data_IF_521937792077
#
_entry.id   IF_521937792077
#
_cell.length_a   1.000
_cell.length_b   1.000
_cell.length_c   1.000
_cell.angle_alpha   90.00
_cell.angle_beta   90.00
_cell.angle_gamma   90.00
#
_symmetry.space_group_name_H-M   'P 1'
#
loop_
_entity.id
_entity.type
_entity.pdbx_description
1 polymer ?
#
# COMPACT_ATOMS: atom_id res chain seq x y z
N UNK A 1 -2.04 28.06 1.75
CA UNK A 1 -1.70 27.15 2.56
C UNK A 1 -1.43 26.00 1.89
N UNK A 2 -0.47 24.59 2.61
CA UNK A 2 0.19 23.75 2.19
C UNK A 2 -0.95 22.94 2.33
N UNK A 3 -1.06 22.03 1.58
CA UNK A 3 -2.12 21.00 0.87
C UNK A 3 -1.89 19.87 2.58
N UNK A 4 -3.22 19.29 2.97
CA UNK A 4 -3.15 18.21 4.06
C UNK A 4 -2.25 17.10 3.80
N UNK A 5 -2.45 16.43 2.68
CA UNK A 5 -1.52 15.64 1.97
C UNK A 5 -0.02 15.26 1.96
N UNK A 6 0.47 16.74 1.77
CA UNK A 6 1.48 17.14 1.48
C UNK A 6 2.31 17.21 2.90
N UNK A 7 1.86 17.35 3.75
CA UNK A 7 2.12 17.95 5.12
C UNK A 7 1.69 16.72 6.20
N UNK A 8 1.13 15.54 5.75
CA UNK A 8 0.22 14.95 7.18
C UNK A 8 0.72 14.27 8.06
N UNK A 9 2.17 13.96 8.27
CA UNK A 9 2.55 13.78 9.28
C UNK A 9 3.21 14.76 10.36
N UNK A 10 3.47 16.13 9.39
CA UNK A 10 3.66 16.90 11.00
C UNK A 10 2.27 17.87 11.21
N UNK A 11 1.19 17.85 10.37
CA UNK A 11 0.05 18.15 10.58
C UNK A 11 -0.91 17.20 11.86
N UNK A 12 -0.42 15.99 12.10
CA UNK A 12 -0.55 14.97 13.04
C UNK A 12 0.64 14.72 14.03
N UNK A 13 1.42 15.95 13.78
CA UNK A 13 2.60 15.35 15.39
C UNK A 13 2.63 15.33 16.78
N UNK A 14 1.41 16.10 16.96
CA UNK A 14 0.66 15.90 18.51
C UNK A 14 0.24 14.98 18.65
N UNK A 15 -0.14 13.73 17.52
CA UNK A 15 -0.68 12.91 17.77
C UNK A 15 0.63 11.88 17.53
N UNK A 16 1.28 11.15 16.51
CA UNK A 16 2.01 10.08 15.91
C UNK A 16 3.36 10.33 16.38
N UNK A 17 3.57 11.85 16.60
CA UNK A 17 5.27 12.36 17.03
C UNK A 17 5.91 11.28 17.80
N UNK A 18 5.15 11.45 18.91
CA UNK A 18 5.45 10.36 20.48
C UNK A 18 5.90 8.57 20.01
N UNK A 19 4.72 8.22 18.46
CA UNK A 19 4.81 7.03 18.17
C UNK A 19 6.25 6.75 17.63
N UNK A 20 6.20 5.20 18.21
CA UNK A 20 7.82 4.63 16.95
C UNK A 20 7.51 4.00 15.74
N UNK A 21 8.15 4.51 14.96
CA UNK A 21 7.57 4.51 13.09
C UNK A 21 6.99 3.44 12.65
N UNK A 22 7.25 1.65 13.69
CA UNK A 22 6.75 0.70 13.33
C UNK A 22 4.83 0.67 13.87
N UNK A 23 4.70 1.58 14.86
CA UNK A 23 3.28 2.07 14.84
C UNK A 23 2.33 3.20 13.86
N UNK A 24 3.06 3.66 12.85
CA UNK A 24 2.56 4.48 11.88
C UNK A 24 2.90 3.12 10.80
N UNK A 25 1.24 3.26 10.06
CA UNK A 25 1.36 2.69 8.28
C UNK A 25 2.16 4.24 7.56
N UNK A 26 3.05 3.98 6.74
CA UNK A 26 3.13 4.35 5.82
C UNK A 26 2.42 3.79 4.52
N UNK A 27 2.21 4.82 3.76
CA UNK A 27 1.52 4.85 2.22
C UNK A 27 2.50 4.69 1.46
N UNK A 28 2.40 4.04 1.08
CA UNK A 28 4.11 2.96 -0.09
C UNK A 28 3.18 2.93 -1.28
N UNK A 29 4.43 3.36 -2.20
CA UNK A 29 4.32 2.87 -3.45
C UNK A 29 5.13 1.72 -4.34
N UNK A 30 4.50 0.55 -4.73
CA UNK A 30 5.52 -0.38 -5.64
C UNK A 30 5.91 -0.10 -6.88
N UNK A 31 7.24 0.01 -6.97
CA UNK A 31 7.71 0.05 -8.18
C UNK A 31 7.99 1.80 -8.71
N UNK A 32 8.12 2.73 -7.66
CA UNK A 32 7.78 3.87 -7.57
C UNK A 32 7.96 4.80 -9.03
N UNK A 33 8.99 4.70 -9.69
CA UNK A 33 9.54 5.21 -10.72
C UNK A 33 8.95 4.56 -11.84
N UNK A 34 8.07 3.86 -12.08
CA UNK A 34 7.26 2.81 -13.27
C UNK A 34 6.49 3.84 -13.87
N UNK A 35 6.75 5.37 -14.03
CA UNK A 35 5.41 6.04 -14.50
C UNK A 35 5.70 6.24 -15.91
N UNK A 36 6.84 6.03 -16.57
CA UNK A 36 6.55 6.11 -18.20
C UNK A 36 8.05 5.46 -18.31
N UNK A 37 7.68 4.95 -19.78
CA UNK A 37 9.29 4.68 -20.24
C UNK A 37 9.85 5.34 -20.82
N UNK A 38 11.53 5.77 -20.27
CA UNK A 38 12.27 6.64 -20.86
C UNK A 38 12.82 6.37 -21.91
N UNK A 39 12.45 7.30 -23.33
CA UNK A 39 13.06 7.58 -24.14
C UNK A 39 13.51 6.07 -25.28
N UNK A 40 11.77 5.27 -25.25
CA UNK A 40 11.63 3.80 -25.87
C UNK A 40 12.76 3.05 -24.78
N UNK A 41 13.70 2.88 -23.77
CA UNK A 41 14.81 2.32 -23.44
C UNK A 41 13.94 1.03 -22.92
N UNK A 42 13.44 0.11 -23.88
CA UNK A 42 12.87 -1.44 -23.26
C UNK A 42 13.37 -2.86 -24.43
N UNK A 43 13.53 -3.58 -24.28
CA UNK A 43 12.97 -4.84 -25.07
C UNK A 43 12.01 -4.78 -25.54
N UNK A 44 11.78 -6.33 -26.67
CA UNK A 44 10.30 -5.87 -27.15
C UNK A 44 9.02 -6.49 -26.59
N UNK A 45 9.43 -6.83 -26.08
CA UNK A 45 8.24 -7.09 -24.64
C UNK A 45 7.55 -6.54 -23.50
N UNK A 46 8.85 -5.63 -23.51
CA UNK A 46 8.43 -4.65 -22.20
C UNK A 46 7.74 -3.47 -22.34
N UNK A 47 6.60 -3.94 -23.21
CA UNK A 47 5.37 -2.55 -23.53
C UNK A 47 5.14 -2.25 -22.34
N UNK A 48 4.26 -0.94 -22.33
CA UNK A 48 4.12 -0.29 -21.03
C UNK A 48 3.08 -0.64 -20.24
N UNK A 49 1.76 -1.39 -20.88
CA UNK A 49 0.91 -2.46 -20.43
C UNK A 49 1.70 -3.51 -19.41
N UNK A 50 2.62 -3.99 -19.29
CA UNK A 50 3.54 -4.96 -18.66
C UNK A 50 4.41 -4.02 -17.49
N UNK A 51 5.18 -3.05 -17.68
CA UNK A 51 5.86 -2.12 -17.07
C UNK A 51 5.44 -0.72 -16.36
N UNK A 52 4.32 -0.50 -16.51
CA UNK A 52 4.16 0.46 -15.29
C UNK A 52 3.17 0.55 -14.64
N UNK A 53 3.31 0.61 -13.04
CA UNK A 53 2.78 0.39 -11.88
C UNK A 53 2.56 1.71 -11.29
N UNK A 54 2.82 2.84 -12.30
CA UNK A 54 2.68 3.76 -11.35
C UNK A 54 2.08 4.95 -12.62
N UNK A 55 1.07 5.78 -12.69
CA UNK A 55 0.26 6.87 -13.44
C UNK A 55 1.29 8.37 -13.28
N UNK A 56 1.82 8.31 -11.86
CA UNK A 56 2.06 9.78 -11.40
C UNK A 56 3.59 9.88 -10.87
N UNK A 57 4.04 10.91 -11.59
CA UNK A 57 5.43 11.17 -11.04
C UNK A 57 5.98 10.58 -9.84
N UNK A 58 7.07 10.77 -9.49
CA UNK A 58 7.44 10.57 -7.45
C UNK A 58 6.95 12.21 -7.35
N UNK A 59 7.32 12.99 -7.23
CA UNK A 59 6.88 14.10 -7.17
C UNK A 59 5.42 14.31 -6.26
N UNK A 60 4.52 13.60 -7.14
CA UNK A 60 3.07 14.03 -7.41
C UNK A 60 2.77 12.98 -6.13
N UNK A 61 3.02 11.63 -6.40
CA UNK A 61 3.35 10.32 -5.59
C UNK A 61 2.92 10.88 -4.00
N UNK A 62 4.60 11.67 -3.95
CA UNK A 62 4.57 12.69 -2.54
C UNK A 62 3.23 13.69 -2.24
N UNK A 63 3.48 14.61 -3.02
CA UNK A 63 1.95 15.22 -2.61
C UNK A 63 0.70 14.49 -2.54
N UNK A 64 0.47 13.14 -2.74
CA UNK A 64 -0.48 13.02 -2.83
C UNK A 64 -0.53 11.68 -1.25
N UNK A 65 0.82 12.10 -0.41
CA UNK A 65 0.69 11.68 0.85
C UNK A 65 2.15 10.19 0.79
N UNK A 66 1.80 9.70 -0.46
CA UNK A 66 3.26 9.07 -0.33
C UNK A 66 4.23 9.41 0.67
N UNK A 67 5.04 7.90 1.51
CA UNK A 67 6.37 8.11 2.15
C UNK A 67 7.09 7.00 2.06
N UNK A 68 6.83 6.15 1.21
CA UNK A 68 7.81 5.06 1.26
C UNK A 68 7.95 4.62 -0.48
N UNK A 69 8.89 5.02 -0.68
CA UNK A 69 9.40 4.66 -2.26
C UNK A 69 9.87 3.42 -3.10
N UNK A 70 9.37 2.61 -3.30
CA UNK A 70 10.42 1.18 -4.10
C UNK A 70 10.73 1.64 -5.13
N UNK A 71 12.36 1.82 -5.00
CA UNK A 71 12.73 2.05 -6.24
C UNK A 71 13.95 1.13 -6.60
N UNK A 72 13.30 0.49 -7.69
CA UNK A 72 14.37 -0.54 -8.43
C UNK A 72 15.21 -0.05 -9.54
N UNK A 73 16.79 0.22 -9.69
CA UNK A 73 17.68 1.08 -10.33
C UNK A 73 18.27 0.11 -11.17
N UNK A 74 18.35 0.56 -12.36
CA UNK A 74 18.69 -0.20 -13.26
C UNK A 74 19.80 0.42 -14.39
N UNK A 75 20.87 0.08 -14.42
CA UNK A 75 22.16 0.85 -15.35
C UNK A 75 21.89 -0.10 -16.91
N UNK A 76 21.30 1.01 -17.34
CA UNK A 76 21.21 0.48 -18.94
C UNK A 76 21.71 1.29 -20.00
N UNK A 77 22.01 -0.06 -20.83
CA UNK A 77 22.78 0.20 -22.56
C UNK A 77 22.34 -0.40 -23.14
N UNK A 78 22.09 -0.10 -24.24
CA UNK A 78 21.32 -0.66 -25.81
C UNK A 78 22.58 -0.74 -26.71
N UNK A 79 22.41 -1.86 -27.40
CA UNK A 79 23.59 -2.34 -28.15
C UNK A 79 23.48 -1.52 -28.79
N UNK A 80 22.85 -0.60 -29.58
CA UNK A 80 22.80 0.30 -30.96
C UNK A 80 23.16 1.53 -30.85
N UNK A 81 23.34 1.65 -29.94
CA UNK A 81 23.36 3.32 -29.34
C UNK A 81 25.33 3.47 -28.62
N UNK A 82 25.55 4.36 -28.97
CA UNK A 82 27.04 4.87 -28.88
C UNK A 82 26.39 5.65 -27.51
N UNK A 83 25.61 5.90 -26.89
CA UNK A 83 24.98 6.52 -25.25
C UNK A 83 25.88 5.45 -24.57
N UNK A 84 26.76 6.41 -23.20
CA UNK A 84 26.87 6.26 -22.47
C UNK A 84 25.49 5.21 -21.41
N UNK A 85 26.15 4.15 -20.71
CA UNK A 85 25.08 3.41 -19.83
C UNK A 85 24.43 4.59 -18.48
N UNK A 86 23.88 4.44 -18.22
CA UNK A 86 22.54 5.24 -17.32
C UNK A 86 21.38 4.77 -16.31
N UNK A 87 21.88 4.90 -15.34
CA UNK A 87 21.10 5.00 -13.91
C UNK A 87 19.29 5.32 -14.64
N UNK A 88 18.67 4.55 -14.59
CA UNK A 88 16.70 4.38 -14.51
C UNK A 88 16.43 3.81 -13.45
N UNK A 89 15.18 3.96 -12.78
CA UNK A 89 14.47 3.01 -12.27
C UNK A 89 13.84 2.12 -13.85
N UNK A 90 13.59 0.71 -13.29
CA UNK A 90 13.32 -0.33 -14.06
C UNK A 90 12.58 -1.81 -13.78
N UNK A 91 11.89 -2.19 -14.23
CA UNK A 91 11.02 -3.07 -14.17
C UNK A 91 11.39 -4.30 -15.33
N UNK A 92 12.70 -5.18 -14.93
CA UNK A 92 12.75 -6.14 -15.62
C UNK A 92 12.54 -7.14 -15.34
N UNK A 93 13.00 -8.20 -15.66
CA UNK A 93 12.62 -9.99 -15.49
C UNK A 93 13.04 -10.87 -16.62
N UNK A 94 13.79 -11.58 -15.90
CA UNK A 94 14.41 -13.16 -16.41
C UNK A 94 13.46 -13.75 -17.16
N UNK A 95 13.34 -13.94 -18.16
CA UNK A 95 11.79 -15.07 -18.79
C UNK A 95 12.23 -16.41 -19.22
N UNK A 96 13.89 -16.71 -19.01
CA UNK A 96 14.12 -17.69 -19.08
C UNK A 96 15.02 -17.96 -20.40
N UNK A 97 16.05 -18.71 -20.74
CA UNK A 97 17.11 -18.45 -21.91
C UNK A 97 16.60 -18.81 -23.47
N UNK A 98 15.29 -19.07 -23.44
CA UNK A 98 14.50 -18.91 -24.81
C UNK A 98 14.10 -17.16 -25.11
N UNK A 99 14.00 -16.77 -24.14
CA UNK A 99 13.67 -15.22 -24.02
C UNK A 99 14.47 -14.23 -23.94
N UNK A 100 15.07 -14.69 -22.69
CA UNK A 100 15.99 -13.56 -21.82
C UNK A 100 15.45 -12.92 -21.19
N UNK A 101 16.03 -11.67 -20.75
CA UNK A 101 15.42 -10.38 -19.47
C UNK A 101 14.43 -9.49 -20.71
N UNK A 102 13.52 -9.14 -20.63
CA UNK A 102 12.46 -8.29 -20.82
C UNK A 102 12.29 -7.56 -19.57
N UNK A 103 11.69 -6.29 -20.17
CA UNK A 103 11.43 -4.94 -19.56
C UNK A 103 11.59 -3.98 -19.83
N UNK A 104 11.55 -2.61 -19.03
CA UNK A 104 11.97 -1.30 -19.74
C UNK A 104 12.78 -0.19 -18.11
N UNK A 105 13.15 0.44 -19.11
CA UNK A 105 13.69 1.57 -18.24
C UNK A 105 12.80 3.19 -18.18
N UNK A 106 12.62 3.23 -16.84
CA UNK A 106 11.37 4.31 -16.58
C UNK A 106 12.23 5.21 -16.26
N UNK A 107 12.01 6.05 -15.10
CA UNK A 107 12.15 7.75 -14.61
C UNK A 107 13.65 7.63 -14.30
N UNK A 108 14.49 8.13 -14.63
CA UNK A 108 15.58 8.68 -14.66
C UNK A 108 16.43 8.53 -13.01
N UNK A 109 17.24 8.31 -12.52
CA UNK A 109 17.77 8.32 -10.87
C UNK A 109 17.46 9.63 -10.47
N UNK A 110 18.38 10.50 -11.58
CA UNK A 110 18.11 11.82 -11.65
C UNK A 110 16.75 12.35 -10.90
N UNK A 111 16.12 12.64 -11.77
CA UNK A 111 14.54 12.64 -11.06
C UNK A 111 14.18 12.31 -10.25
N UNK A 112 14.46 11.05 -9.54
CA UNK A 112 13.74 10.52 -8.30
C UNK A 112 15.06 11.32 -7.51
N UNK A 113 15.71 11.80 -7.41
CA UNK A 113 16.56 12.42 -6.39
C UNK A 113 16.28 14.01 -6.75
N UNK A 114 16.11 14.57 -7.82
CA UNK A 114 15.25 15.97 -8.01
C UNK A 114 14.04 16.17 -7.08
N UNK A 115 12.68 15.23 -7.61
CA UNK A 115 11.92 15.08 -6.80
C UNK A 115 11.49 15.11 -5.90
N UNK A 116 12.32 14.33 -4.82
CA UNK A 116 12.63 14.17 -3.36
C UNK A 116 13.25 15.32 -2.90
N UNK A 117 14.22 16.05 -3.34
CA UNK A 117 14.75 17.25 -2.97
C UNK A 117 13.47 18.71 -3.14
N UNK A 118 13.41 18.20 -4.20
CA UNK A 118 11.64 19.60 -3.96
C UNK A 118 10.96 19.33 -3.58
N UNK A 119 10.14 18.11 -3.03
CA UNK A 119 9.57 17.93 -2.13
C UNK A 119 9.86 18.19 -0.80
N UNK A 120 11.34 17.60 -0.30
CA UNK A 120 11.67 17.98 1.09
C UNK A 120 11.80 19.36 1.70
N UNK A 121 12.29 20.33 0.76
CA UNK A 121 12.72 21.44 0.56
C UNK A 121 11.46 22.77 1.29
N UNK A 122 9.55 21.97 1.01
CA UNK A 122 8.73 22.75 0.83
C UNK A 122 8.11 21.96 2.11
N UNK A 123 8.51 20.88 1.92
CA UNK A 123 7.53 20.00 3.38
C UNK A 123 8.51 19.00 4.41
N UNK A 124 8.86 19.53 5.31
CA UNK A 124 9.36 19.28 6.65
C UNK A 124 8.49 17.61 6.77
N UNK A 125 8.62 16.91 6.04
CA UNK A 125 8.23 15.28 6.06
C UNK A 125 9.19 13.93 6.15
N UNK A 126 8.87 13.24 6.41
CA UNK A 126 9.92 11.81 6.44
C UNK A 126 9.90 11.09 5.24
N UNK A 127 10.77 10.94 4.48
CA UNK A 127 10.42 9.97 2.96
C UNK A 127 11.63 9.12 3.25
N UNK A 128 10.96 7.86 2.77
CA UNK A 128 11.79 6.71 3.00
C UNK A 128 11.80 6.35 1.17
N UNK A 129 13.54 5.97 0.95
CA UNK A 129 13.58 5.37 -0.10
C UNK A 129 14.16 3.84 0.01
N UNK A 130 13.44 2.94 -0.64
CA UNK A 130 14.02 1.63 -0.34
C UNK A 130 14.18 1.52 -1.98
N UNK A 131 15.72 1.22 -1.61
CA UNK A 131 16.66 0.86 -3.23
C UNK A 131 16.74 -1.18 -3.07
N UNK A 132 16.22 -1.53 -4.06
CA UNK A 132 16.32 -3.00 -4.48
C UNK A 132 16.30 -3.02 -5.60
N UNK A 133 17.16 -5.08 -5.91
CA UNK A 133 17.53 -5.48 -6.90
C UNK A 133 17.63 -4.22 -7.99
N UNK A 134 18.79 -3.77 -7.73
CA UNK A 134 19.96 -3.04 -8.62
C UNK A 134 20.02 -3.46 -9.77
N UNK A 135 20.33 -3.16 -10.48
CA UNK A 135 20.91 -4.71 -11.74
C UNK A 135 21.51 -3.74 -12.94
N UNK A 136 22.60 -4.36 -13.72
CA UNK A 136 23.20 -3.60 -15.03
C UNK A 136 21.90 -4.57 -16.15
N UNK A 137 21.59 -3.69 -16.68
CA UNK A 137 20.58 -4.68 -18.06
C UNK A 137 21.32 -3.78 -19.49
N UNK A 138 21.64 -5.12 -20.11
CA UNK A 138 22.18 -5.19 -21.33
C UNK A 138 21.05 -5.20 -22.10
N UNK A 139 20.36 -4.01 -23.31
CA UNK A 139 19.38 -4.66 -24.15
C UNK A 139 19.85 -4.61 -25.66
N UNK A 140 19.76 -5.60 -26.37
CA UNK A 140 19.68 -6.28 -27.61
C UNK A 140 18.73 -5.88 -28.34
N UNK A 141 18.74 -5.04 -29.34
CA UNK A 141 17.53 -5.34 -30.74
C UNK A 141 17.07 -6.50 -31.36
N UNK A 142 15.66 -6.51 -31.30
CA UNK A 142 15.66 -7.94 -32.10
C UNK A 142 16.09 -7.50 -33.25
N UNK A 143 16.27 -8.75 -33.68
CA UNK A 143 17.10 -8.89 -35.37
C UNK A 143 15.87 -10.38 -36.43
N UNK A 144 16.48 -10.30 -37.28
CA UNK A 144 15.12 -11.23 -37.89
C UNK A 144 15.68 -12.43 -37.75
N UNK A 145 16.93 -13.03 -36.94
CA UNK A 145 17.39 -14.77 -36.56
C UNK A 145 16.67 -14.07 -34.41
N UNK A 146 17.06 -12.91 -33.82
CA UNK A 146 16.43 -13.04 -32.83
C UNK A 146 15.23 -12.20 -32.56
N UNK A 147 13.79 -12.08 -33.11
CA UNK A 147 12.89 -11.33 -33.07
C UNK A 147 12.59 -10.38 -31.96
N UNK A 148 13.30 -11.44 -30.51
CA UNK A 148 12.03 -11.33 -28.95
C UNK A 148 13.34 -10.42 -28.88
N UNK A 149 14.56 -10.16 -29.04
CA UNK A 149 15.86 -9.68 -28.77
C UNK A 149 16.11 -10.38 -27.60
N UNK A 150 16.38 -12.15 -27.57
CA UNK A 150 16.41 -12.71 -26.71
C UNK A 150 18.29 -12.70 -25.94
N UNK A 151 18.92 -12.40 -26.38
CA UNK A 151 20.10 -11.75 -26.15
C UNK A 151 20.50 -10.31 -25.29
N UNK A 152 19.29 -9.74 -25.07
CA UNK A 152 19.27 -9.37 -23.73
C UNK A 152 19.64 -9.93 -22.35
N UNK A 153 20.50 -9.24 -21.50
CA UNK A 153 20.83 -10.24 -20.45
C UNK A 153 20.89 -8.54 -19.20
N UNK A 154 20.87 -9.34 -17.80
CA UNK A 154 21.09 -8.78 -16.67
C UNK A 154 23.07 -9.58 -15.96
N UNK A 155 23.11 -8.38 -15.20
CA UNK A 155 24.17 -8.94 -14.09
C UNK A 155 24.04 -7.94 -12.40
N UNK A 156 24.57 -8.62 -11.85
CA UNK A 156 24.96 -7.57 -10.96
C UNK A 156 25.63 -6.55 -11.51
N UNK A 157 25.30 -5.00 -10.63
CA UNK A 157 26.78 -4.18 -11.04
C UNK A 157 27.78 -4.35 -10.18
N UNK A 158 28.78 -3.63 -10.40
CA UNK A 158 29.92 -3.92 -10.42
C UNK A 158 30.38 -2.92 -9.04
N UNK A 159 31.99 -2.92 -8.22
CA UNK A 159 31.78 -1.68 -6.88
C UNK A 159 31.80 -0.64 -7.85
N UNK A 160 32.39 0.13 -9.19
CA UNK A 160 32.53 0.92 -9.66
C UNK A 160 31.21 0.91 -10.02
N UNK A 161 30.25 0.55 -11.01
CA UNK A 161 28.84 0.94 -11.03
C UNK A 161 28.22 1.30 -9.99
N UNK A 162 28.07 0.92 -8.93
CA UNK A 162 27.84 1.21 -7.42
C UNK A 162 28.48 2.34 -6.86
N UNK A 163 29.45 2.67 -7.13
CA UNK A 163 30.18 4.10 -6.22
C UNK A 163 29.38 5.29 -7.41
N UNK A 164 29.57 5.01 -8.93
CA UNK A 164 28.83 6.04 -9.60
C UNK A 164 27.24 6.09 -9.62
N UNK A 165 27.07 5.10 -8.52
CA UNK A 165 25.05 5.13 -8.17
C UNK A 165 25.35 5.57 -7.04
N UNK A 166 25.99 5.75 -6.49
CA UNK A 166 26.00 6.72 -4.91
C UNK A 166 26.20 7.94 -5.07
N UNK A 167 27.13 8.24 -6.54
CA UNK A 167 26.99 9.71 -6.85
C UNK A 167 26.13 10.31 -7.06
N UNK A 168 24.93 9.73 -7.48
CA UNK A 168 23.71 10.28 -7.70
C UNK A 168 23.46 10.25 -6.90
N UNK A 169 23.30 9.50 -5.84
CA UNK A 169 22.31 9.10 -4.66
C UNK A 169 22.70 10.59 -3.59
N UNK A 170 24.16 10.57 -3.57
CA UNK A 170 24.81 11.69 -2.36
C UNK A 170 24.17 13.15 -2.73
N UNK A 171 23.58 13.35 -3.76
CA UNK A 171 23.12 14.85 -4.06
C UNK A 171 21.45 14.76 -3.34
N UNK A 172 20.77 13.72 -2.78
CA UNK A 172 19.91 13.66 -1.71
C UNK A 172 20.56 14.67 -0.70
N UNK A 173 18.95 15.67 -0.03
CA UNK A 173 19.40 16.32 0.76
C UNK A 173 18.37 15.78 2.06
N UNK A 174 19.30 16.61 3.38
CA UNK A 174 18.57 15.82 4.32
C UNK A 174 18.42 14.30 4.87
N UNK A 175 19.26 13.68 4.29
CA UNK A 175 19.30 12.29 4.94
C UNK A 175 19.45 12.47 6.10
N UNK A 176 18.74 11.09 6.90
CA UNK A 176 18.95 10.54 8.15
C UNK A 176 20.07 9.58 8.49
N UNK A 177 21.41 10.06 9.26
CA UNK A 177 22.29 9.86 9.48
C UNK A 177 22.54 9.32 11.01
N UNK A 178 23.95 8.14 10.82
CA UNK A 178 24.11 7.99 12.31
C UNK A 178 24.46 9.14 13.62
N UNK A 179 24.43 10.71 12.81
CA UNK A 179 24.96 11.38 13.97
C UNK A 179 23.59 11.76 14.00
N UNK A 180 22.26 11.42 13.39
CA UNK A 180 20.99 12.04 13.36
C UNK A 180 20.29 11.63 15.20
N UNK A 181 19.42 12.47 15.80
CA UNK A 181 18.78 12.31 16.58
C UNK A 181 18.07 10.69 17.33
N UNK A 182 19.01 10.09 18.08
CA UNK A 182 18.33 9.01 18.19
C UNK A 182 18.85 7.54 17.66
N UNK A 183 19.80 8.27 16.50
CA UNK A 183 20.31 6.88 15.70
C UNK A 183 21.90 6.71 16.27
N UNK A 184 22.71 5.33 15.56
CA UNK A 184 22.96 4.82 15.54
C UNK A 184 23.30 3.62 14.79
N UNK A 185 24.59 3.27 14.33
CA UNK A 185 24.93 1.72 13.88
C UNK A 185 24.73 0.26 14.06
N UNK A 186 23.91 0.37 15.25
CA UNK A 186 23.36 -0.32 16.33
C UNK A 186 21.44 -0.39 16.27
N UNK A 187 21.00 1.03 15.32
CA UNK A 187 19.83 1.55 16.37
C UNK A 187 19.09 0.88 14.91
N UNK A 188 17.58 0.02 15.41
CA UNK A 188 16.35 -0.30 14.90
C UNK A 188 15.64 1.00 14.59
N UNK A 189 15.54 1.50 13.11
CA UNK A 189 15.04 3.00 12.88
C UNK A 189 13.41 2.80 13.32
N UNK A 190 13.11 2.07 13.50
CA UNK A 190 11.24 1.05 13.16
C UNK A 190 11.11 1.39 14.47
N UNK A 191 11.95 1.69 15.43
CA UNK A 191 11.83 1.84 16.97
C UNK A 191 11.95 2.73 17.69
N UNK A 192 11.92 4.04 16.79
CA UNK A 192 12.22 5.35 17.21
C UNK A 192 10.91 6.14 16.83
N UNK A 193 10.65 7.07 17.83
CA UNK A 193 9.63 7.65 17.58
C UNK A 193 9.86 9.05 16.55
N UNK A 194 8.46 9.07 15.70
CA UNK A 194 8.40 9.94 14.35
C UNK A 194 9.24 11.44 14.87
N UNK A 195 9.06 11.82 15.66
CA UNK A 195 9.88 12.90 16.32
C UNK A 195 11.35 13.02 15.88
N UNK A 196 11.69 11.52 16.35
CA UNK A 196 13.50 11.96 15.69
C UNK A 196 13.97 12.12 14.69
N UNK A 197 13.08 12.13 13.55
CA UNK A 197 13.45 12.01 12.22
C UNK A 197 12.36 13.81 11.88
N UNK A 198 11.42 14.04 12.32
CA UNK A 198 10.63 15.21 11.57
C UNK A 198 10.45 16.31 13.01
N UNK A 199 10.84 16.06 14.03
CA UNK A 199 9.83 16.89 15.59
C UNK A 199 10.38 18.61 15.51
N UNK A 200 11.42 18.92 15.11
CA UNK A 200 11.68 20.10 14.87
C UNK A 200 11.61 20.81 13.28
N UNK A 201 10.40 20.09 13.05
CA UNK A 201 10.00 21.12 11.50
C UNK A 201 10.96 20.41 10.67
N UNK A 202 11.91 20.10 10.40
CA UNK A 202 12.86 19.15 9.60
C UNK A 202 12.58 18.08 8.75
N UNK A 203 12.32 18.12 7.36
CA UNK A 203 12.29 17.44 6.95
C UNK A 203 13.63 16.13 7.34
N UNK A 204 13.19 14.66 6.39
CA UNK A 204 14.29 13.62 6.60
C UNK A 204 14.44 12.69 5.61
N UNK A 205 15.42 12.20 5.22
CA UNK A 205 14.99 11.02 4.08
C UNK A 205 15.87 9.96 4.51
N UNK A 206 15.11 8.58 4.42
CA UNK A 206 15.97 7.48 4.76
C UNK A 206 16.28 6.85 3.69
N UNK A 207 17.31 6.65 3.46
CA UNK A 207 18.03 5.00 2.51
C UNK A 207 17.52 4.04 2.88
N UNK A 208 17.05 3.00 2.13
CA UNK A 208 17.30 1.98 2.45
C UNK A 208 17.83 1.11 1.31
N UNK A 209 18.70 0.23 2.04
CA UNK A 209 19.70 -0.70 0.55
C UNK A 209 19.56 -2.02 0.61
N UNK A 210 19.32 -2.75 -0.46
CA UNK A 210 19.62 -4.29 -0.51
C UNK A 210 20.94 -4.71 -1.48
N UNK A 211 21.52 -5.18 -1.33
CA UNK A 211 22.53 -5.96 -2.36
C UNK A 211 23.98 -5.37 -2.29
N UNK A 212 24.04 -3.95 -1.50
CA UNK A 212 25.29 -3.78 -1.26
C UNK A 212 26.72 -4.03 0.02
N UNK A 213 27.48 -4.82 -0.58
CA UNK A 213 28.04 -5.77 0.41
C UNK A 213 29.35 -4.96 1.00
N UNK A 214 29.81 -3.77 0.89
CA UNK A 214 30.70 -3.10 1.46
C UNK A 214 30.09 -1.92 2.17
N UNK A 215 29.84 -1.85 3.42
CA UNK A 215 28.97 -1.10 3.94
C UNK A 215 29.58 -0.68 5.93
N UNK A 216 31.00 -0.17 5.46
CA UNK A 216 31.18 0.51 7.15
C UNK A 216 30.68 1.91 6.97
N UNK A 217 30.74 2.42 6.27
CA UNK A 217 30.57 4.31 5.74
C UNK A 217 28.98 4.41 5.19
N UNK A 218 28.15 3.70 5.14
CA UNK A 218 27.05 4.11 4.37
C UNK A 218 25.89 4.56 5.63
N UNK A 219 26.25 4.48 6.54
CA UNK A 219 25.29 5.10 7.86
C UNK A 219 25.79 6.74 7.88
N UNK A 220 26.84 6.79 7.53
CA UNK A 220 27.63 8.27 7.51
C UNK A 220 26.53 9.35 6.54
N UNK A 221 26.43 8.82 5.07
CA UNK A 221 26.12 9.19 4.20
C UNK A 221 24.00 8.80 4.30
N UNK A 222 23.74 8.20 5.27
CA UNK A 222 21.99 8.28 5.39
C UNK A 222 21.74 6.76 4.93
N UNK A 223 22.39 5.91 4.26
CA UNK A 223 21.60 5.02 3.96
C UNK A 223 21.87 3.69 4.98
N UNK A 224 21.21 2.73 5.31
CA UNK A 224 20.71 1.90 6.20
C UNK A 224 20.57 0.56 5.37
N UNK A 225 21.13 -0.74 5.89
CA UNK A 225 20.37 -2.14 5.50
C UNK A 225 18.92 -1.92 5.62
N UNK A 226 18.13 -2.60 4.86
CA UNK A 226 16.75 -3.06 4.85
C UNK A 226 16.09 -3.38 6.02
N UNK A 227 16.76 -3.90 6.95
CA UNK A 227 16.21 -4.83 8.03
C UNK A 227 16.47 -3.69 9.40
N UNK A 228 17.15 -2.68 9.12
CA UNK A 228 16.90 -1.49 10.01
C UNK A 228 15.28 -0.49 10.55
N UNK A 229 14.80 -0.71 9.05
CA UNK A 229 13.24 -0.55 9.36
C UNK A 229 12.36 -1.29 9.28
N UNK A 230 12.66 -2.45 9.29
CA UNK A 230 11.51 -3.83 8.63
C UNK A 230 10.80 -4.55 9.85
N UNK A 231 10.14 -4.67 10.40
CA UNK A 231 9.80 -5.82 11.32
C UNK A 231 8.95 -6.87 10.62
N UNK A 232 8.21 -6.42 9.72
CA UNK A 232 7.44 -7.35 9.08
C UNK A 232 7.54 -7.44 7.31
N UNK A 233 7.03 -8.19 6.70
CA UNK A 233 6.29 -7.84 5.32
C UNK A 233 5.48 -6.80 5.34
N UNK A 234 5.35 -6.21 4.06
CA UNK A 234 4.18 -5.37 3.79
C UNK A 234 2.92 -5.70 3.96
N UNK A 235 1.55 -5.31 3.82
CA UNK A 235 0.35 -5.65 2.93
C UNK A 235 0.30 -5.31 1.43
N UNK A 236 0.76 -6.27 0.80
CA UNK A 236 0.25 -5.86 -0.77
C UNK A 236 -0.77 -5.40 -1.18
N UNK A 237 -1.08 -4.77 -1.28
CA UNK A 237 -2.52 -3.85 -1.30
C UNK A 237 -2.81 -3.68 -3.02
N UNK A 238 -2.53 -3.90 -3.69
CA UNK A 238 -2.77 -4.29 -4.49
C UNK A 238 -1.20 -4.82 -5.47
N UNK A 239 -0.20 -5.18 -5.06
CA UNK A 239 0.45 -6.38 -5.57
C UNK A 239 -0.48 -7.54 -6.07
N UNK A 240 0.06 -7.62 -7.08
CA UNK A 240 -0.26 -8.67 -8.19
C UNK A 240 0.73 -10.06 -7.75
N UNK A 241 0.90 -10.30 -6.50
CA UNK A 241 0.69 -11.79 -6.49
C UNK A 241 -0.08 -12.53 -6.71
N UNK A 242 0.16 -13.95 -7.30
CA UNK A 242 -0.72 -14.72 -7.68
C UNK A 242 -1.01 -15.19 -5.82
N UNK A 243 -2.09 -14.86 -5.84
CA UNK A 243 -3.09 -15.44 -4.53
C UNK A 243 -2.43 -15.66 -3.44
N UNK A 244 -3.37 -16.16 -1.95
CA UNK A 244 -2.80 -16.45 -0.64
C UNK A 244 -2.04 -17.65 -0.64
N UNK A 245 -2.06 -18.79 -1.91
CA UNK A 245 -1.36 -19.82 -1.32
C UNK A 245 -0.53 -20.65 -2.37
N UNK A 246 0.70 -19.30 -2.44
CA UNK A 246 1.50 -19.39 -3.01
C UNK A 246 2.90 -18.78 -2.64
N UNK A 247 3.45 -19.24 -2.01
CA UNK A 247 4.94 -18.25 -0.99
C UNK A 247 5.95 -17.72 -2.10
N UNK A 248 6.68 -16.82 -2.31
CA UNK A 248 7.83 -16.58 -2.55
C UNK A 248 7.61 -16.00 -4.23
N UNK A 249 8.47 -14.85 -4.31
CA UNK A 249 9.61 -14.42 -5.32
C UNK A 249 8.53 -14.28 -6.77
N UNK A 250 7.96 -13.87 -7.21
CA UNK A 250 8.30 -12.82 -8.44
C UNK A 250 6.91 -11.85 -9.13
N UNK A 251 7.06 -10.93 -8.73
CA UNK A 251 6.46 -9.66 -9.08
C UNK A 251 7.08 -9.32 -10.10
N UNK A 252 7.22 -10.30 -11.05
CA UNK A 252 8.27 -9.95 -12.54
C UNK A 252 7.60 -10.67 -13.79
N UNK A 253 7.03 -10.02 -14.46
CA UNK A 253 6.44 -10.75 -15.49
C UNK A 253 7.50 -12.33 -15.87
N UNK A 254 6.33 -13.45 -15.53
CA UNK A 254 6.91 -14.35 -15.88
C UNK A 254 5.98 -14.89 -17.67
N UNK A 255 6.62 -15.17 -18.13
CA UNK A 255 6.29 -15.89 -19.59
C UNK A 255 4.28 -16.27 -19.73
N UNK A 256 4.29 -16.51 -18.31
CA UNK A 256 2.47 -16.67 -18.10
C UNK A 256 1.87 -15.64 -17.93
N UNK A 257 2.74 -14.59 -17.24
CA UNK A 257 1.67 -13.27 -16.73
C UNK A 257 1.92 -12.35 -18.06
N UNK A 258 2.91 -12.17 -18.87
CA UNK A 258 3.18 -11.68 -20.10
C UNK A 258 1.90 -11.83 -21.23
N UNK A 259 1.50 -13.25 -21.10
CA UNK A 259 0.95 -14.07 -22.27
C UNK A 259 -0.14 -13.68 -21.56
N UNK A 260 -0.55 -13.58 -20.06
CA UNK A 260 -1.72 -13.59 -19.61
C UNK A 260 -2.36 -11.93 -19.56
N UNK A 261 -1.55 -11.15 -19.68
CA UNK A 261 -2.06 -9.99 -19.73
C UNK A 261 -2.50 -9.82 -21.72
N UNK A 262 -1.09 -9.79 -22.27
CA UNK A 262 -1.38 -9.88 -23.70
C UNK A 262 -2.60 -10.52 -24.53
N UNK A 263 -3.41 -11.98 -23.23
CA UNK A 263 -4.36 -12.15 -24.07
C UNK A 263 -5.66 -11.91 -23.48
N UNK A 264 -5.36 -11.44 -21.60
CA UNK A 264 -6.57 -11.30 -21.18
C UNK A 264 -6.72 -9.43 -22.18
N UNK A 265 -6.00 -8.74 -22.67
CA UNK A 265 -5.72 -7.06 -23.29
C UNK A 265 -6.15 -6.26 -22.08
N UNK A 266 -5.69 -6.53 -20.83
CA UNK A 266 -5.35 -5.88 -19.42
C UNK A 266 -4.17 -5.39 -19.15
N UNK A 267 -3.58 -3.96 -18.93
CA UNK A 267 -2.66 -3.49 -18.49
C UNK A 267 -2.38 -3.89 -17.24
N UNK A 268 -1.32 -4.30 -16.27
CA UNK A 268 -0.98 -3.63 -14.95
C UNK A 268 -1.65 -2.77 -14.24
N UNK A 269 -1.85 -1.83 -15.00
CA UNK A 269 -2.31 -0.81 -13.97
C UNK A 269 -4.26 -0.47 -14.36
N UNK A 270 -4.21 -1.22 -15.33
CA UNK A 270 -5.95 -1.66 -15.36
C UNK A 270 -6.41 -2.87 -13.88
N UNK A 271 -5.44 -3.67 -13.92
CA UNK A 271 -5.64 -5.18 -12.60
C UNK A 271 -5.37 -4.28 -11.28
N UNK A 272 -4.45 -3.09 -11.67
CA UNK A 272 -4.28 -2.83 -10.42
C UNK A 272 -5.70 -1.89 -9.44
N UNK A 273 -6.03 -0.86 -10.43
CA UNK A 273 -7.13 -0.06 -10.49
C UNK A 273 -8.62 -1.14 -10.22
N UNK A 274 -8.67 -1.98 -10.63
CA UNK A 274 -9.82 -3.30 -10.42
C UNK A 274 -9.33 -4.03 -8.84
N UNK A 275 -8.54 -4.12 -8.68
CA UNK A 275 -7.90 -4.55 -7.58
C UNK A 275 -8.37 -3.71 -6.10
N UNK A 276 -7.89 -2.01 -6.42
CA UNK A 276 -8.20 -1.58 -5.35
C UNK A 276 -9.76 -1.17 -4.98
N UNK A 277 -10.20 -0.69 -6.29
CA UNK A 277 -12.08 -1.01 -6.10
C UNK A 277 -12.47 -2.06 -5.41
N UNK A 278 -12.01 -3.28 -5.54
CA UNK A 278 -12.71 -4.56 -4.68
C UNK A 278 -12.10 -4.63 -3.48
N UNK A 279 -10.86 -4.14 -3.34
CA UNK A 279 -10.53 -4.04 -1.95
C UNK A 279 -10.53 -3.20 -0.78
N UNK A 280 -10.79 -1.84 -1.44
CA UNK A 280 -10.81 -0.55 -0.44
C UNK A 280 -11.80 -0.22 0.70
N UNK A 281 -13.54 -1.02 -0.12
CA UNK A 281 -14.10 -0.92 0.82
C UNK A 281 -13.94 -1.50 2.45
N UNK A 282 -12.96 -2.67 2.41
CA UNK A 282 -13.02 -3.80 3.50
C UNK A 282 -11.63 -3.73 4.10
N UNK A 283 -10.58 -3.16 3.39
CA UNK A 283 -9.02 -3.02 3.63
C UNK A 283 -8.57 -2.70 5.09
N UNK A 284 -9.50 -1.80 5.99
CA UNK A 284 -9.13 -1.16 7.14
C UNK A 284 -10.02 -2.75 8.11
N UNK A 285 -10.58 -3.22 7.77
CA UNK A 285 -11.12 -4.18 8.29
C UNK A 285 -10.22 -5.75 8.60
N UNK A 286 -8.95 -5.61 7.15
CA UNK A 286 -8.50 -7.18 7.41
C UNK A 286 -7.16 -6.54 7.88
N UNK A 287 -6.66 -5.07 7.52
CA UNK A 287 -5.20 -4.81 8.37
C UNK A 287 -4.81 -5.57 9.52
N UNK A 288 -4.35 -5.71 9.38
CA UNK A 288 -3.46 -6.62 10.68
C UNK A 288 -3.06 -5.57 11.40
N UNK A 289 -2.97 -5.66 12.87
CA UNK A 289 -2.23 -4.26 13.51
C UNK A 289 -1.16 -4.19 13.62
N UNK A 290 -0.84 -4.97 12.85
CA UNK A 290 1.14 -5.13 12.81
C UNK A 290 1.69 -4.94 11.21
N UNK A 291 0.47 -4.21 10.68
CA UNK A 291 0.79 -3.54 9.33
C UNK A 291 1.68 -2.03 9.45
N UNK A 292 2.72 -2.11 8.79
CA UNK A 292 3.01 -0.71 9.04
C UNK A 292 3.01 0.01 7.85
N UNK A 293 2.85 -0.97 6.71
CA UNK A 293 2.79 -0.75 5.17
C UNK A 293 2.27 -0.75 4.29
N UNK A 294 1.25 -0.28 3.79
CA UNK A 294 0.66 -0.46 2.83
C UNK A 294 1.06 0.03 1.16
N UNK A 295 1.77 -1.02 0.32
CA UNK A 295 2.25 -0.65 -1.24
C UNK A 295 1.07 -0.87 -1.38
N UNK A 296 0.95 0.28 -2.58
CA UNK A 296 0.24 0.58 -3.58
C UNK A 296 0.90 0.59 -5.00
N UNK A 297 0.24 0.30 -6.00
CA UNK A 297 0.09 0.65 -7.53
C UNK A 297 -0.42 1.32 -8.21
N UNK A 298 0.01 2.44 -9.21
CA UNK A 298 -1.30 3.51 -9.59
C UNK A 298 -2.10 4.59 -8.69
N UNK A 299 -1.25 4.34 -8.17
CA UNK A 299 -1.64 6.19 -7.10
C UNK A 299 -1.82 7.38 -7.77
N UNK A 300 -3.46 7.30 -7.79
CA UNK A 300 -4.08 8.44 -8.28
C UNK A 300 -4.71 9.85 -7.57
N UNK A 301 -5.26 9.22 -6.18
CA UNK A 301 -6.32 10.00 -5.44
C UNK A 301 -5.08 9.84 -3.60
N UNK A 302 -5.87 10.47 -2.95
CA UNK A 302 -5.88 10.82 -1.79
C UNK A 302 -6.04 9.44 -0.56
N UNK A 303 -6.27 8.31 -1.45
CA UNK A 303 -7.25 7.06 -0.56
C UNK A 303 -6.23 6.06 -0.16
N UNK A 304 -4.86 6.20 -0.17
CA UNK A 304 -3.94 5.31 0.65
C UNK A 304 -3.62 5.80 1.92
N UNK A 305 -3.47 7.10 1.91
CA UNK A 305 -3.16 8.31 2.79
C UNK A 305 -4.42 8.26 3.48
N UNK A 306 -5.49 8.31 2.80
CA UNK A 306 -7.08 8.05 4.01
C UNK A 306 -6.67 6.82 4.64
N UNK A 307 -6.57 6.04 4.13
CA UNK A 307 -6.45 4.14 5.21
C UNK A 307 -5.50 4.06 5.99
N UNK A 308 -4.35 4.33 5.30
CA UNK A 308 -2.74 4.35 5.95
C UNK A 308 -3.21 5.41 7.39
N UNK A 309 -3.26 6.76 7.28
CA UNK A 309 -3.25 7.71 8.21
C UNK A 309 -4.49 7.14 9.45
N UNK A 310 -5.56 6.67 9.14
CA UNK A 310 -7.19 6.14 9.74
C UNK A 310 -6.52 4.83 10.46
N UNK A 311 -5.56 3.82 9.80
CA UNK A 311 -5.05 2.68 10.57
C UNK A 311 -4.34 3.05 11.71
N UNK A 312 -2.95 4.33 11.34
CA UNK A 312 -1.99 4.78 12.65
C UNK A 312 -2.53 5.68 13.45
N UNK A 313 -4.05 5.90 13.43
CA UNK A 313 -4.51 6.99 14.12
C UNK A 313 -5.59 6.07 14.91
N UNK A 314 -5.99 4.64 14.84
CA UNK A 314 -6.41 3.69 15.57
C UNK A 314 -5.49 2.92 16.32
N UNK A 315 -4.44 2.91 15.44
CA UNK A 315 -3.20 2.05 16.44
C UNK A 315 -2.31 3.13 17.34
N UNK A 316 -2.57 4.39 17.41
CA UNK A 316 -2.26 5.52 18.36
C UNK A 316 -3.61 5.23 19.39
N UNK A 317 -5.00 4.94 19.25
CA UNK A 317 -6.02 4.86 20.23
C UNK A 317 -4.98 3.17 20.96
N UNK A 318 -4.62 1.93 20.18
CA UNK A 318 -4.60 1.13 20.83
C UNK A 318 -3.35 0.82 21.74
N UNK A 319 -2.23 2.00 21.33
CA UNK A 319 -1.07 2.32 22.43
C UNK A 319 -1.40 2.86 23.43
N UNK A 320 -2.47 3.51 23.60
CA UNK A 320 -3.37 4.40 24.37
C UNK A 320 -3.95 3.86 25.66
N UNK A 321 -4.24 2.58 25.03
CA UNK A 321 -5.24 2.33 25.10
C UNK A 321 -7.16 2.90 25.55
N UNK A 322 -7.16 3.78 24.61
CA UNK A 322 -8.34 4.12 24.66
C UNK A 322 -9.10 3.50 23.03
N UNK A 323 -10.83 4.06 23.19
CA UNK A 323 -11.44 3.37 21.94
C UNK A 323 -11.98 4.71 21.43
N UNK A 324 -11.70 5.64 20.88
CA UNK A 324 -12.34 6.59 20.39
C UNK A 324 -12.31 6.43 18.97
N UNK A 325 -13.53 7.20 18.19
CA UNK A 325 -13.76 6.90 16.70
C UNK A 325 -12.92 7.49 15.96
N UNK A 326 -12.08 6.90 14.70
CA UNK A 326 -11.31 7.61 13.96
C UNK A 326 -11.95 8.10 12.55
N UNK A 327 -12.17 9.22 12.42
CA UNK A 327 -12.36 9.69 11.21
C UNK A 327 -11.51 10.49 10.13
N UNK A 328 -11.16 10.17 9.08
CA UNK A 328 -10.67 10.92 8.48
C UNK A 328 -10.91 10.70 6.53
N UNK A 329 -10.88 11.93 6.49
CA UNK A 329 -11.29 12.65 4.84
C UNK A 329 -10.17 13.34 4.14
N UNK A 330 -9.71 12.73 2.81
CA UNK A 330 -8.94 13.09 2.09
C UNK A 330 -7.67 13.69 3.02
N UNK A 331 -7.37 12.31 3.75
CA UNK A 331 -5.85 12.76 4.09
C UNK A 331 -5.62 13.48 5.53
N UNK A 332 -7.34 14.01 5.88
CA UNK A 332 -7.35 14.87 7.13
C UNK A 332 -8.06 14.05 8.42
N UNK A 333 -7.01 13.95 9.36
CA UNK A 333 -8.00 13.50 10.64
C UNK A 333 -9.25 14.74 10.69
N UNK A 334 -10.52 14.07 10.75
CA UNK A 334 -11.78 15.11 11.31
C UNK A 334 -11.87 14.93 12.40
N UNK A 335 -11.93 16.22 13.49
CA UNK A 335 -11.83 16.40 15.11
C UNK A 335 -13.49 17.34 15.50
N UNK A 336 -14.28 17.87 14.22
CA UNK A 336 -15.41 18.64 14.37
C UNK A 336 -16.43 17.67 14.95
N UNK A 337 -16.87 18.16 16.47
CA UNK A 337 -17.57 17.13 17.16
C UNK A 337 -18.97 17.18 16.58
N UNK A 338 -19.42 18.21 16.16
CA UNK A 338 -20.98 17.62 15.11
C UNK A 338 -20.95 17.07 13.99
N UNK A 339 -19.91 16.91 13.61
CA UNK A 339 -19.30 15.76 12.13
C UNK A 339 -19.27 14.41 12.85
N UNK A 340 -19.00 14.54 14.16
CA UNK A 340 -18.61 13.09 14.72
C UNK A 340 -19.82 12.65 15.13
N UNK A 341 -20.36 13.52 15.70
CA UNK A 341 -21.80 13.38 16.83
C UNK A 341 -22.65 12.60 15.16
N UNK A 342 -22.91 13.22 14.15
CA UNK A 342 -23.67 12.80 12.87
C UNK A 342 -23.18 11.61 12.21
N UNK A 343 -21.66 11.01 11.98
CA UNK A 343 -20.98 9.62 11.71
C UNK A 343 -21.59 8.96 13.16
N UNK A 344 -21.36 9.42 14.53
CA UNK A 344 -22.36 8.82 15.46
C UNK A 344 -23.47 8.05 15.30
N UNK A 345 -24.63 9.03 14.97
CA UNK A 345 -25.66 8.79 15.32
C UNK A 345 -26.18 7.53 13.43
N UNK A 346 -25.75 8.30 12.61
CA UNK A 346 -26.02 7.09 11.62
C UNK A 346 -25.11 5.49 11.76
N UNK A 347 -23.87 5.57 12.64
CA UNK A 347 -23.79 3.96 13.44
C UNK A 347 -24.48 3.68 13.86
N UNK A 348 -25.17 4.36 14.81
CA UNK A 348 -26.60 3.90 16.31
C UNK A 348 -27.65 3.17 15.39
N UNK A 349 -27.84 4.29 14.15
CA UNK A 349 -29.18 3.93 13.45
C UNK A 349 -29.49 2.73 12.35
N UNK A 350 -27.72 2.62 11.96
CA UNK A 350 -27.73 1.45 11.03
C UNK A 350 -27.64 2.61 9.51
N UNK A 351 -27.53 3.41 9.42
CA UNK A 351 -27.86 4.62 8.38
C UNK A 351 -26.83 4.68 7.29
N UNK A 352 -26.75 4.79 6.17
CA UNK A 352 -25.73 5.47 5.21
C UNK A 352 -25.18 6.58 5.42
N UNK A 353 -24.14 6.85 5.74
CA UNK A 353 -23.58 8.57 5.66
C UNK A 353 -22.64 8.73 4.52
N UNK A 354 -23.55 9.72 3.72
CA UNK A 354 -22.54 10.58 2.47
C UNK A 354 -21.80 11.47 2.82
N UNK A 355 -20.73 10.75 1.91
CA UNK A 355 -19.24 11.70 1.66
C UNK A 355 -19.29 12.37 1.11
N UNK A 356 -19.05 13.94 1.76
CA UNK A 356 -19.12 15.28 0.69
C UNK A 356 -18.18 15.50 1.38
N UNK A 357 -17.39 17.44 0.96
CA UNK A 357 -17.19 18.40 1.81
C UNK A 357 -18.15 19.13 2.58
N UNK A 358 -19.14 19.18 2.28
CA UNK A 358 -20.33 19.69 3.32
C UNK A 358 -20.51 18.72 4.74
N UNK A 359 -20.73 17.30 4.23
CA UNK A 359 -20.61 16.46 5.08
C UNK A 359 -19.95 16.13 6.23
N UNK A 360 -18.54 16.42 5.79
CA UNK A 360 -17.41 16.23 6.56
C UNK A 360 -16.25 17.53 6.97
N UNK A 361 -16.67 18.24 6.50
CA UNK A 361 -16.65 19.85 6.94
C UNK A 361 -15.04 19.87 6.41
N UNK A 362 -15.19 19.11 4.64
CA UNK A 362 -13.79 20.16 3.98
C UNK A 362 -13.91 21.17 3.71
N UNK A 363 -12.77 22.42 3.45
CA UNK A 363 -12.63 23.08 2.87
C UNK A 363 -12.98 22.79 1.43
N UNK A 364 -13.61 23.39 0.47
CA UNK A 364 -13.95 22.75 -0.82
C UNK A 364 -12.13 22.65 -1.30
N UNK A 365 -12.06 21.63 -1.70
CA UNK A 365 -10.66 21.00 -2.29
C UNK A 365 -11.06 20.44 -3.52
N UNK A 366 -10.22 21.10 -4.11
CA UNK A 366 -11.06 21.08 -6.19
C UNK A 366 -10.19 19.79 -6.88
N UNK A 367 -9.41 19.12 -6.22
CA UNK A 367 -8.98 17.42 -6.19
C UNK A 367 -9.54 16.36 -5.68
N UNK A 368 -9.68 15.95 -7.33
CA UNK A 368 -10.68 14.90 -7.47
C UNK A 368 -10.27 13.61 -6.77
N UNK A 369 -11.54 13.28 -6.33
CA UNK A 369 -11.11 11.44 -5.77
C UNK A 369 -10.35 11.49 -4.16
N UNK A 370 -11.22 12.17 -3.27
CA UNK A 370 -11.08 12.33 -1.87
C UNK A 370 -11.94 10.84 -1.62
N UNK A 371 -11.32 10.44 -0.36
CA UNK A 371 -12.31 9.26 0.51
C UNK A 371 -12.57 9.27 1.79
N UNK A 372 -13.33 8.74 2.42
CA UNK A 372 -13.60 8.93 3.68
C UNK A 372 -13.44 7.30 4.15
N UNK A 373 -12.24 7.04 5.11
CA UNK A 373 -12.22 6.02 6.10
C UNK A 373 -12.43 6.36 7.54
N UNK A 374 -13.44 5.30 8.26
CA UNK A 374 -14.09 5.15 9.46
C UNK A 374 -13.95 4.12 10.23
N UNK A 375 -13.02 4.29 11.72
CA UNK A 375 -12.49 3.15 12.45
C UNK A 375 -13.86 3.29 13.84
N UNK A 376 -14.28 2.59 14.05
CA UNK A 376 -15.07 2.20 15.42
C UNK A 376 -15.32 1.61 16.40
N UNK A 377 -15.73 1.41 17.57
CA UNK A 377 -16.56 0.36 18.24
C UNK A 377 -17.78 0.88 18.25
N UNK A 378 -18.03 -1.21 18.04
CA UNK A 378 -19.31 -0.89 18.22
C UNK A 378 -19.95 -2.72 18.55
N UNK A 379 -20.57 -3.06 19.47
CA UNK A 379 -21.02 -4.20 20.15
C UNK A 379 -19.41 -5.05 20.60
N UNK A 380 -18.92 -4.33 21.09
CA UNK A 380 -17.42 -4.96 21.38
C UNK A 380 -16.44 -5.14 20.04
N UNK A 381 -16.93 -5.19 18.82
CA UNK A 381 -15.83 -5.24 17.48
C UNK A 381 -15.93 -4.16 17.60
N UNK A 382 -14.24 -4.04 16.45
CA UNK A 382 -13.89 -2.96 16.12
C UNK A 382 -14.59 -2.76 14.53
N UNK A 383 -14.83 -2.27 13.85
CA UNK A 383 -15.78 -2.08 12.91
C UNK A 383 -14.84 -1.09 12.06
N UNK A 384 -14.97 -1.04 10.56
CA UNK A 384 -14.38 -0.06 9.32
C UNK A 384 -15.13 0.32 8.28
N UNK A 385 -15.49 1.32 7.81
CA UNK A 385 -15.87 1.72 6.69
C UNK A 385 -15.33 2.83 5.98
N UNK A 386 -14.76 2.64 4.19
CA UNK A 386 -14.52 3.40 3.42
C UNK A 386 -15.62 3.35 2.42
N UNK A 387 -15.81 4.63 2.01
CA UNK A 387 -15.94 5.04 0.29
C UNK A 387 -15.08 6.37 0.04
N UNK A 388 -15.19 6.07 -1.27
CA UNK A 388 -14.69 7.89 -1.98
C UNK A 388 -15.54 8.82 -1.87
N UNK A 389 -15.56 9.77 -2.19
CA UNK A 389 -16.19 11.03 -2.48
C UNK A 389 -17.64 10.63 -2.98
N UNK A 390 -18.81 11.13 -3.03
CA UNK A 390 -19.57 11.06 -3.64
C UNK A 390 -20.77 9.82 -3.75
N UNK A 391 -19.83 9.09 -2.64
CA UNK A 391 -20.47 7.75 -2.30
C UNK A 391 -21.00 8.04 -0.99
N UNK A 392 -21.51 6.58 -0.21
CA UNK A 392 -21.86 6.71 1.58
C UNK A 392 -21.23 5.32 2.45
N UNK A 393 -20.82 6.44 3.03
CA UNK A 393 -20.17 5.22 4.38
C UNK A 393 -21.34 4.08 4.68
N UNK A 394 -21.11 2.94 4.42
CA UNK A 394 -22.25 1.85 4.71
C UNK A 394 -22.60 1.07 5.62
N UNK A 395 -23.02 1.91 6.89
CA UNK A 395 -23.35 1.62 8.29
C UNK A 395 -24.90 0.54 8.28
N UNK A 396 -25.78 1.06 6.91
CA UNK A 396 -26.61 0.06 6.86
C UNK A 396 -26.68 -1.47 6.64
N UNK A 397 -25.24 -1.77 5.68
CA UNK A 397 -24.62 -3.35 5.71
C UNK A 397 -24.03 -3.53 6.61
N UNK A 398 -24.15 -4.89 7.72
CA UNK A 398 -23.32 -4.46 8.44
C UNK A 398 -23.86 -6.28 9.01
N UNK A 399 -22.57 -6.93 9.81
CA UNK A 399 -23.17 -8.22 10.25
C UNK A 399 -23.77 -8.26 12.15
N UNK A 400 -24.38 -8.53 12.12
CA UNK A 400 -25.41 -8.03 13.69
C UNK A 400 -25.14 -9.21 14.66
N UNK A 401 -25.18 -9.95 14.07
CA UNK A 401 -24.91 -10.95 14.94
C UNK A 401 -24.35 -12.85 14.56
N UNK A 402 -23.47 -14.26 15.04
CA UNK A 402 -23.52 -15.25 14.66
C UNK A 402 -24.12 -16.04 15.73
N UNK A 403 -24.35 -17.00 15.19
CA UNK A 403 -24.98 -18.06 16.31
C UNK A 403 -24.52 -19.54 15.95
N UNK A 404 -23.58 -19.94 17.40
CA UNK A 404 -23.77 -21.44 16.90
C UNK A 404 -24.63 -22.04 18.15
N UNK A 405 -25.33 -22.89 18.20
CA UNK A 405 -26.73 -23.86 18.74
C UNK A 405 -27.31 -22.42 19.66
N UNK A 406 -27.82 -21.70 19.15
CA UNK A 406 -27.82 -20.24 20.63
C UNK A 406 -27.23 -19.51 20.87
N UNK A 407 -25.55 -19.58 20.98
CA UNK A 407 -24.90 -19.33 21.81
C UNK A 407 -24.42 -18.33 20.21
N UNK A 408 -24.22 -17.15 20.96
CA UNK A 408 -23.01 -15.60 20.55
C UNK A 408 -21.72 -16.48 20.13
N UNK A 409 -20.90 -16.43 19.04
CA UNK A 409 -19.90 -16.70 18.86
C UNK A 409 -19.06 -15.78 17.87
N UNK A 410 -19.73 -14.61 17.48
CA UNK A 410 -19.60 -13.09 16.79
C UNK A 410 -18.11 -13.01 17.64
N UNK A 411 -17.15 -13.12 17.34
CA UNK A 411 -15.58 -12.22 17.43
C UNK A 411 -14.91 -11.74 16.20
N UNK A 412 -13.94 -11.00 17.02
CA UNK A 412 -13.29 -10.02 15.84
C UNK A 412 -12.80 -10.71 14.42
N UNK A 413 -12.17 -11.85 14.77
CA UNK A 413 -11.90 -12.74 13.87
C UNK A 413 -12.39 -13.20 12.87
N UNK A 414 -14.31 -13.70 13.59
CA UNK A 414 -14.91 -14.27 12.81
C UNK A 414 -15.30 -13.19 11.99
N UNK A 415 -16.16 -11.97 12.42
CA UNK A 415 -16.24 -10.52 11.74
C UNK A 415 -15.16 -10.23 10.51
N UNK A 416 -13.76 -10.29 10.45
CA UNK A 416 -13.04 -10.00 9.63
C UNK A 416 -12.99 -11.15 8.48
N UNK A 417 -13.32 -12.32 9.02
CA UNK A 417 -13.39 -13.44 8.04
C UNK A 417 -14.68 -13.21 6.91
N UNK A 418 -15.84 -12.79 7.79
CA UNK A 418 -16.92 -12.81 7.07
C UNK A 418 -17.51 -11.63 6.46
N UNK A 419 -16.67 -10.44 6.49
CA UNK A 419 -16.84 -8.94 6.07
C UNK A 419 -16.33 -9.10 4.37
N UNK A 420 -15.06 -9.19 4.26
CA UNK A 420 -14.80 -9.63 2.76
C UNK A 420 -15.80 -10.24 2.11
N UNK A 421 -16.16 -11.23 2.38
CA UNK A 421 -16.70 -12.52 1.57
C UNK A 421 -18.39 -11.49 0.95
N UNK A 422 -18.81 -11.03 2.38
CA UNK A 422 -20.47 -10.54 2.20
C UNK A 422 -20.33 -9.47 1.10
N UNK A 423 -19.15 -8.68 1.46
CA UNK A 423 -18.98 -7.55 0.22
C UNK A 423 -18.45 -7.43 -0.74
N UNK A 424 -17.49 -8.92 -1.11
CA UNK A 424 -17.77 -9.54 -2.78
C UNK A 424 -18.41 -10.37 -3.34
N UNK A 425 -19.59 -10.68 -2.99
CA UNK A 425 -20.55 -11.45 -2.78
C UNK A 425 -19.89 -13.03 -3.43
N UNK A 426 -18.64 -13.20 -2.20
CA UNK A 426 -17.97 -14.98 -2.39
C UNK A 426 -18.69 -15.83 -1.65
N UNK A 427 -18.13 -17.24 -2.01
CA UNK A 427 -18.40 -18.13 -1.03
C UNK A 427 -18.12 -18.40 -0.42
N UNK A 428 -18.08 -18.38 1.47
CA UNK A 428 -17.84 -19.12 2.60
C UNK A 428 -17.95 -20.62 2.74
N UNK A 429 -17.42 -21.19 3.70
CA UNK A 429 -17.30 -22.75 3.93
C UNK A 429 -17.25 -22.20 5.07
N UNK A 430 -18.03 -23.29 6.29
CA UNK A 430 -17.63 -23.45 7.55
C UNK A 430 -16.28 -23.96 8.01
N UNK A 431 -15.03 -23.41 8.11
CA UNK A 431 -13.99 -23.91 8.83
C UNK A 431 -13.50 -24.54 9.83
N UNK A 432 -12.74 -25.37 10.39
CA UNK A 432 -12.73 -25.91 11.89
C UNK A 432 -11.71 -24.40 12.91
N UNK A 433 -10.93 -23.62 11.79
CA UNK A 433 -9.94 -23.06 12.09
C UNK A 433 -10.49 -21.76 12.68
N UNK A 434 -11.62 -21.57 12.34
CA UNK A 434 -12.17 -19.78 13.20
C UNK A 434 -12.45 -20.02 15.17
N UNK A 435 -12.14 -19.68 15.63
CA UNK A 435 -11.93 -19.85 17.48
C UNK A 435 -13.28 -18.86 17.81
N UNK A 436 -14.67 -19.41 18.73
CA UNK A 436 -15.28 -18.64 19.39
C UNK A 436 -14.40 -17.27 20.17
N UNK A 437 -15.16 -16.54 20.78
CA UNK A 437 -14.52 -15.61 21.93
C UNK A 437 -13.74 -16.21 23.02
N UNK A 438 -14.06 -17.69 23.01
CA UNK A 438 -14.04 -18.08 24.63
C UNK A 438 -13.23 -19.29 23.93
N UNK A 439 -12.59 -19.03 23.31
CA UNK A 439 -11.46 -20.41 22.50
C UNK A 439 -12.10 -21.92 22.07
N UNK A 440 -13.35 -21.86 21.96
CA UNK A 440 -13.95 -23.06 21.31
C UNK A 440 -13.65 -22.77 19.96
N UNK A 441 -12.97 -23.93 19.21
CA UNK A 441 -13.05 -24.06 18.11
C UNK A 441 -14.42 -23.99 17.18
N UNK A 442 -14.90 -23.48 16.66
CA UNK A 442 -16.33 -23.00 15.46
C UNK A 442 -15.94 -24.69 14.75
N UNK A 443 -15.45 -25.44 14.69
CA UNK A 443 -14.99 -26.57 14.10
C UNK A 443 -15.80 -27.69 14.82
N UNK A 444 -16.66 -27.47 16.12
CA UNK A 444 -17.60 -28.37 16.58
C UNK A 444 -19.45 -28.21 16.05
N UNK A 445 -19.41 -27.04 15.31
CA UNK A 445 -20.59 -26.30 15.56
C UNK A 445 -20.91 -27.17 14.49
N UNK A 446 -21.98 -27.50 14.13
CA UNK A 446 -23.14 -28.46 13.49
C UNK A 446 -23.72 -27.24 12.38
N UNK A 447 -24.04 -26.63 12.74
CA UNK A 447 -24.37 -25.49 12.01
C UNK A 447 -24.22 -23.99 12.99
N UNK A 448 -23.82 -22.83 11.80
CA UNK A 448 -24.03 -21.52 12.54
C UNK A 448 -25.25 -20.47 11.67
N UNK A 449 -25.53 -19.98 12.28
CA UNK A 449 -26.70 -18.69 12.21
C UNK A 449 -26.48 -17.31 12.11
N UNK A 450 -25.70 -16.47 11.00
CA UNK A 450 -25.46 -15.20 10.53
C UNK A 450 -26.43 -14.56 10.36
N UNK A 451 -26.63 -13.26 11.10
CA UNK A 451 -27.31 -12.00 11.19
C UNK A 451 -26.96 -10.96 10.39
N UNK A 452 -27.53 -10.92 9.42
CA UNK A 452 -26.87 -9.66 8.45
C UNK A 452 -27.94 -8.48 8.22
N UNK A 453 -27.69 -7.52 8.39
CA UNK A 453 -28.20 -6.36 7.74
C UNK A 453 -27.34 -6.13 6.85
N UNK A 454 -28.42 -5.90 5.79
CA UNK A 454 -28.52 -5.55 4.18
C UNK A 454 -29.13 -4.42 4.09
N UNK A 455 -28.74 -3.68 2.62
CA UNK A 455 -29.32 -2.71 2.29
C UNK A 455 -31.06 -2.28 2.48
N UNK A 456 -31.11 -1.27 3.26
CA UNK A 456 -32.23 -0.61 3.30
C UNK A 456 -32.42 -0.64 4.84
N UNK A 457 -31.57 -1.50 5.54
CA UNK A 457 -31.78 -1.87 7.23
C UNK A 457 -32.63 -2.96 7.22
N UNK A 458 -32.77 -3.84 5.93
CA UNK A 458 -33.55 -5.03 6.76
C UNK A 458 -32.80 -6.23 7.39
N UNK A 459 -33.14 -6.74 8.25
CA UNK A 459 -32.59 -8.08 8.68
C UNK A 459 -32.61 -9.17 7.98
N UNK A 460 -31.69 -9.94 7.81
CA UNK A 460 -31.32 -11.01 6.93
C UNK A 460 -30.57 -12.09 7.63
N UNK A 461 -30.81 -13.46 7.86
CA UNK A 461 -30.09 -14.65 8.21
C UNK A 461 -30.06 -15.68 7.57
N UNK A 462 -28.32 -15.94 7.31
CA UNK A 462 -28.03 -17.13 6.41
C UNK A 462 -27.47 -18.64 7.58
N UNK A 463 -27.72 -19.52 7.24
CA UNK A 463 -27.78 -20.72 8.24
C UNK A 463 -26.78 -21.22 6.89
N UNK A 464 -25.83 -21.82 7.71
CA UNK A 464 -24.63 -22.90 7.36
C UNK A 464 -24.37 -23.94 8.13
N UNK A 465 -24.71 -25.09 6.98
CA UNK A 465 -23.97 -26.57 8.17
C UNK A 465 -22.49 -26.26 7.89
N UNK A 466 -21.97 -27.07 8.83
CA UNK A 466 -20.53 -27.59 8.73
C UNK A 466 -20.20 -28.68 6.96
N UNK A 467 -19.63 -27.79 6.44
CA UNK A 467 -19.34 -28.26 5.22
C UNK A 467 -19.88 -28.02 3.88
N UNK A 468 -21.09 -26.88 4.23
CA UNK A 468 -22.03 -26.27 3.26
C UNK A 468 -21.06 -24.86 2.78
N UNK A 469 -21.28 -24.78 1.51
CA UNK A 469 -20.99 -23.47 0.78
C UNK A 469 -21.97 -22.40 1.17
N UNK A 470 -21.61 -21.34 2.03
CA UNK A 470 -22.66 -20.42 1.97
C UNK A 470 -22.34 -19.05 0.58
N UNK A 471 -22.75 -18.86 -0.06
CA UNK A 471 -23.23 -18.12 -1.37
C UNK A 471 -23.54 -16.72 -0.43
N UNK A 472 -22.41 -15.24 -0.75
CA UNK A 472 -23.02 -14.45 -0.57
C UNK A 472 -23.57 -13.36 -1.92
N UNK A 473 -23.18 -13.75 -2.52
CA UNK A 473 -23.65 -13.35 -3.81
C UNK A 473 -25.14 -12.58 -4.42
N UNK A 474 -26.09 -12.91 -3.15
CA UNK A 474 -27.26 -12.70 -2.87
C UNK A 474 -27.41 -11.63 -2.33
N UNK A 475 -26.48 -11.20 -0.97
CA UNK A 475 -26.23 -10.23 -0.16
C UNK A 475 -25.33 -8.95 -0.62
N UNK A 476 -24.36 -9.26 -1.38
CA UNK A 476 -23.23 -8.32 -1.97
C UNK A 476 -24.23 -7.16 -2.20
N UNK A 477 -23.68 -5.83 -2.48
CA UNK A 477 -23.85 -4.58 -3.06
C UNK A 477 -23.83 -4.93 -4.62
N UNK A 478 -23.74 -5.85 -5.45
CA UNK A 478 -23.38 -6.24 -6.55
C UNK A 478 -24.75 -6.65 -7.27
N UNK A 479 -25.77 -6.45 -6.42
CA UNK A 479 -27.39 -6.38 -7.17
C UNK A 479 -27.68 -5.47 -7.63
N UNK A 480 -27.65 -4.18 -6.93
CA UNK A 480 -27.46 -2.65 -7.11
C UNK A 480 -26.60 -1.56 -8.09
#
# INVERSE_FOLDING_TARGET
MAEHSERWMQLHSATLGNLPLKHITLPSSHDAGTSYVHNNLRTELGLDDMVLTQTRSILDQLNLGVRYLDIRPVLTSKSSTQDAPSWHCGHYTNVGDAVGVQGASCVPIQKVVDDINTFTRENPELVVIHIKRTQRIHISPATPSDPLGGKSTEREPTQREWEDFFGILNRLKNMYTVESPGASNHTYLHDLPLKYFIGNGKPAVIGLIEGYKNSPHIYKSGFWPHERLITKDPDPFTRLTRGPDEDDLNSSPSLNSMSSSYLSGSSELEKAEQTQKKRFPWVLQRLERSVNRIDMDKIETTDLLTVSLANSLQRYNDFKGINNKVVVYGGKRITNQTVLDAVQKAIEHGKPFHVSDESLGGVKDNRKGKSAAVLYHHQGLLKARWAPESQALRFDTDITGAYCENHDVMSQSLYNALLPKIFSGRKWKLSKDFLSPKGKALGLCKSIHIRLRVADGKLEEVKAKKGEIVDFAKFGPSNM
#
